data_IF_584826165414
#
_entry.id   IF_584826165414
#
_cell.length_a   1.000
_cell.length_b   1.000
_cell.length_c   1.000
_cell.angle_alpha   90.00
_cell.angle_beta   90.00
_cell.angle_gamma   90.00
#
_symmetry.space_group_name_H-M   'P 1'
#
loop_
_entity.id
_entity.type
_entity.pdbx_description
1 polymer ?
#
# COMPACT_ATOMS: atom_id res chain seq x y z
N UNK A 1 -1.41 -44.23 6.41
CA UNK A 1 -2.30 -42.63 6.48
C UNK A 1 -3.65 -42.77 7.26
N UNK A 2 -3.25 -42.49 8.48
CA UNK A 2 -4.62 -42.60 9.92
C UNK A 2 -5.45 -41.65 8.92
N UNK A 3 -6.23 -41.36 8.74
CA UNK A 3 -7.59 -40.10 8.34
C UNK A 3 -7.44 -39.74 10.08
N UNK A 4 -7.50 -38.54 10.43
CA UNK A 4 -7.44 -37.85 11.80
C UNK A 4 -8.78 -37.77 11.97
N UNK A 5 -9.58 -38.58 12.92
CA UNK A 5 -10.49 -38.61 13.37
C UNK A 5 -11.55 -37.14 13.43
N UNK A 6 -10.77 -36.16 13.84
CA UNK A 6 -11.14 -34.93 14.18
C UNK A 6 -10.99 -34.23 12.96
N UNK A 7 -10.01 -34.73 12.14
CA UNK A 7 -10.28 -33.36 10.13
C UNK A 7 -11.70 -34.04 9.68
N UNK A 8 -11.71 -35.37 10.18
CA UNK A 8 -13.30 -36.39 9.09
C UNK A 8 -14.41 -35.62 10.32
N UNK A 9 -14.77 -35.37 11.25
CA UNK A 9 -16.04 -34.62 12.18
C UNK A 9 -16.18 -33.21 11.19
N UNK A 10 -15.28 -32.42 11.35
CA UNK A 10 -15.24 -31.04 11.31
C UNK A 10 -15.80 -30.94 9.79
N UNK A 11 -15.53 -31.64 8.81
CA UNK A 11 -15.88 -31.71 7.14
C UNK A 11 -17.28 -31.96 7.49
N UNK A 12 -17.91 -32.43 8.11
CA UNK A 12 -18.99 -33.45 8.32
C UNK A 12 -20.22 -32.20 8.57
N UNK A 13 -19.70 -31.15 10.00
CA UNK A 13 -20.51 -30.16 10.34
C UNK A 13 -20.27 -28.97 9.34
N UNK A 14 -19.80 -29.06 8.09
CA UNK A 14 -19.71 -27.94 7.38
C UNK A 14 -20.90 -28.48 6.10
N UNK A 15 -21.44 -26.88 5.46
CA UNK A 15 -22.58 -27.22 4.41
C UNK A 15 -21.89 -27.73 3.54
N UNK A 16 -22.83 -29.03 2.38
CA UNK A 16 -21.90 -30.10 1.57
C UNK A 16 -20.79 -28.34 0.41
N UNK A 17 -21.39 -27.18 0.08
CA UNK A 17 -20.82 -27.19 -0.94
C UNK A 17 -19.55 -26.12 -0.47
N UNK A 18 -19.20 -26.83 1.07
CA UNK A 18 -17.96 -25.71 1.23
C UNK A 18 -16.71 -27.02 1.86
N UNK A 19 -17.71 -27.94 1.81
CA UNK A 19 -16.74 -29.54 1.98
C UNK A 19 -15.65 -29.37 1.01
N UNK A 20 -15.80 -29.26 -0.14
CA UNK A 20 -14.71 -29.29 -1.13
C UNK A 20 -13.59 -28.53 -0.93
N UNK A 21 -13.81 -27.07 -0.61
CA UNK A 21 -12.98 -26.31 -0.60
C UNK A 21 -12.43 -26.86 1.07
N UNK A 22 -12.85 -27.19 2.08
CA UNK A 22 -12.31 -26.87 3.35
C UNK A 22 -11.01 -28.41 3.03
N UNK A 23 -11.38 -29.19 2.25
CA UNK A 23 -10.52 -30.30 1.73
C UNK A 23 -9.44 -30.05 1.31
N UNK A 24 -9.75 -28.93 0.15
CA UNK A 24 -8.54 -28.39 -0.49
C UNK A 24 -7.54 -27.85 0.15
N UNK A 25 -7.62 -27.24 1.61
CA UNK A 25 -6.85 -26.65 2.50
C UNK A 25 -6.48 -27.40 3.35
N UNK A 26 -6.81 -28.70 3.70
CA UNK A 26 -6.24 -29.67 4.48
C UNK A 26 -5.69 -30.04 3.93
N UNK A 27 -5.56 -30.14 2.26
CA UNK A 27 -4.59 -31.02 1.90
C UNK A 27 -3.55 -30.39 1.44
N UNK A 28 -3.80 -28.99 1.27
CA UNK A 28 -2.92 -27.70 1.25
C UNK A 28 -2.01 -27.69 2.39
N UNK A 29 -2.64 -27.92 3.49
CA UNK A 29 -1.99 -27.76 5.10
C UNK A 29 -0.76 -28.83 5.39
N UNK A 30 -1.37 -29.88 4.59
CA UNK A 30 -0.64 -31.82 4.75
C UNK A 30 0.19 -31.30 4.11
N UNK A 31 0.26 -31.18 2.93
CA UNK A 31 1.53 -31.32 1.89
C UNK A 31 2.53 -29.94 2.49
N UNK A 32 2.07 -28.85 2.65
CA UNK A 32 2.70 -27.91 3.44
C UNK A 32 3.75 -28.51 4.67
N UNK A 33 3.12 -29.13 5.14
CA UNK A 33 4.02 -30.07 6.54
C UNK A 33 4.92 -31.00 5.86
N UNK A 34 4.66 -31.70 5.10
CA UNK A 34 5.14 -32.89 4.25
C UNK A 34 6.61 -31.82 3.35
N UNK A 35 6.57 -30.91 2.81
CA UNK A 35 7.34 -29.96 2.57
C UNK A 35 8.76 -29.17 3.47
N UNK A 36 8.22 -28.66 4.26
CA UNK A 36 8.47 -27.95 5.66
C UNK A 36 7.82 -28.82 7.01
N UNK A 37 8.55 -29.38 7.54
CA UNK A 37 7.84 -30.45 9.11
C UNK A 37 8.36 -29.83 9.96
N UNK A 38 8.60 -28.38 10.04
CA UNK A 38 8.52 -27.71 11.47
C UNK A 38 7.50 -26.10 11.01
N UNK A 39 7.90 -25.49 10.22
CA UNK A 39 7.10 -24.63 10.12
C UNK A 39 5.87 -24.75 8.79
N UNK A 40 5.67 -26.04 8.17
CA UNK A 40 4.49 -26.30 7.21
C UNK A 40 3.87 -24.91 6.46
N UNK A 41 1.88 -24.68 6.88
CA UNK A 41 1.69 -23.25 6.04
C UNK A 41 2.08 -22.24 6.81
N UNK A 42 2.85 -22.09 8.31
CA UNK A 42 3.09 -21.20 8.72
C UNK A 42 4.10 -20.30 8.25
N UNK A 43 5.43 -21.37 7.49
CA UNK A 43 6.53 -20.56 6.82
C UNK A 43 5.91 -19.78 5.71
N UNK A 44 5.17 -20.52 5.16
CA UNK A 44 4.46 -19.16 3.82
C UNK A 44 3.95 -18.08 4.21
N UNK A 45 3.44 -18.21 5.47
CA UNK A 45 2.53 -17.19 6.09
C UNK A 45 3.30 -16.00 6.57
N UNK A 46 4.43 -16.61 7.42
CA UNK A 46 5.71 -15.56 7.67
C UNK A 46 6.54 -14.79 6.42
N UNK A 47 6.64 -15.68 5.21
CA UNK A 47 7.30 -15.37 4.11
C UNK A 47 6.88 -13.98 3.15
N UNK A 48 5.34 -14.58 3.25
CA UNK A 48 4.29 -13.54 2.90
C UNK A 48 4.46 -11.85 3.57
N UNK A 49 4.12 -12.25 5.20
CA UNK A 49 4.72 -11.04 6.02
C UNK A 49 5.18 -10.73 6.18
N UNK A 50 6.82 -11.36 5.35
CA UNK A 50 8.12 -10.28 5.21
C UNK A 50 8.40 -9.43 3.95
N UNK A 51 7.47 -10.22 2.75
CA UNK A 51 7.11 -8.95 1.60
C UNK A 51 6.54 -8.41 1.77
N UNK A 52 5.57 -8.53 2.17
CA UNK A 52 4.59 -7.17 2.65
C UNK A 52 5.53 -5.47 3.36
N UNK A 53 6.20 -6.16 4.58
CA UNK A 53 7.04 -5.17 5.44
C UNK A 53 8.23 -5.11 4.33
N UNK A 54 8.83 -6.02 3.46
CA UNK A 54 9.32 -5.03 2.54
C UNK A 54 9.06 -4.35 1.71
N UNK A 55 7.95 -4.22 1.11
CA UNK A 55 7.85 -3.96 -0.06
C UNK A 55 6.92 -2.57 0.84
N UNK A 56 6.23 -2.34 1.67
CA UNK A 56 5.76 -1.16 2.54
C UNK A 56 7.40 -0.08 2.74
N UNK A 57 7.89 -1.14 3.25
CA UNK A 57 9.40 -0.25 3.63
C UNK A 57 9.81 0.41 2.32
N UNK A 58 9.59 -0.21 0.82
CA UNK A 58 10.42 0.34 -0.12
C UNK A 58 9.69 1.74 -0.66
N UNK A 59 7.94 1.60 -0.47
CA UNK A 59 7.51 2.29 -0.78
C UNK A 59 7.23 3.71 0.37
N UNK A 60 7.75 3.76 1.49
CA UNK A 60 8.06 4.72 2.42
C UNK A 60 9.40 5.57 1.79
N UNK A 61 10.26 4.94 1.64
CA UNK A 61 11.51 4.85 1.12
C UNK A 61 11.57 6.30 -0.40
N UNK A 62 10.54 5.70 -1.15
CA UNK A 62 10.62 5.97 -2.48
C UNK A 62 9.48 7.32 -2.19
N UNK A 63 8.68 7.63 -0.82
CA UNK A 63 7.85 8.72 -0.86
C UNK A 63 9.20 9.51 -0.28
N UNK A 64 9.23 9.41 0.87
CA UNK A 64 10.46 10.12 0.96
C UNK A 64 11.44 10.69 -0.10
N UNK A 65 12.14 9.87 -0.61
CA UNK A 65 13.00 10.77 -1.54
C UNK A 65 11.90 11.54 -2.42
N UNK A 66 10.88 11.17 -3.02
CA UNK A 66 10.30 11.81 -4.08
C UNK A 66 10.29 13.69 -3.43
N UNK A 67 9.51 13.39 -1.85
CA UNK A 67 9.29 14.64 -1.19
C UNK A 67 10.61 15.74 -0.76
N UNK A 68 11.76 14.98 -0.82
CA UNK A 68 13.33 15.51 -0.54
C UNK A 68 13.37 15.87 -1.70
N UNK A 69 13.46 15.85 -2.60
CA UNK A 69 13.38 16.14 -4.78
C UNK A 69 12.17 16.97 -4.88
N UNK A 70 11.31 17.47 -4.02
CA UNK A 70 10.40 18.21 -4.37
C UNK A 70 11.22 19.62 -3.52
N UNK A 71 11.58 19.32 -2.24
CA UNK A 71 11.78 20.60 -1.25
C UNK A 71 13.14 21.32 -1.99
N UNK A 72 14.29 20.51 -2.74
CA UNK A 72 15.25 20.85 -2.84
C UNK A 72 14.70 21.47 -4.60
N UNK A 73 13.98 21.44 -4.94
CA UNK A 73 13.11 21.92 -6.42
C UNK A 73 12.69 23.85 -5.70
N UNK A 74 11.89 23.36 -5.00
CA UNK A 74 11.77 25.24 -4.07
C UNK A 74 12.27 25.40 -3.69
N UNK A 75 14.10 24.96 -2.82
CA UNK A 75 14.48 26.00 -2.31
C UNK A 75 15.42 26.34 -2.95
N UNK A 76 15.78 25.70 -4.30
CA UNK A 76 16.76 25.87 -5.87
C UNK A 76 16.09 27.28 -6.66
N UNK A 77 14.47 28.00 -6.51
CA UNK A 77 14.50 29.03 -6.86
C UNK A 77 13.93 30.41 -6.12
N UNK A 78 15.66 30.29 -5.42
CA UNK A 78 15.60 31.98 -5.16
C UNK A 78 15.79 33.07 -6.45
N UNK A 79 14.70 33.17 -6.64
CA UNK A 79 14.39 34.89 -7.18
C UNK A 79 12.85 34.84 -7.71
N UNK A 80 12.13 35.84 -7.46
CA UNK A 80 10.53 36.03 -8.05
C UNK A 80 10.16 37.37 -7.58
N UNK A 81 10.08 37.99 -6.18
CA UNK A 81 9.18 38.58 -5.35
C UNK A 81 10.36 39.90 -4.90
N UNK A 82 10.66 41.09 -5.37
CA UNK A 82 11.13 41.84 -5.03
C UNK A 82 9.74 43.04 -4.89
N UNK A 83 9.28 43.53 -3.98
CA UNK A 83 8.35 44.61 -3.79
C UNK A 83 8.60 46.04 -3.81
N UNK A 84 9.66 46.57 -5.07
CA UNK A 84 9.31 47.83 -5.09
C UNK A 84 9.10 48.99 -6.39
N UNK A 85 8.55 49.48 -6.39
CA UNK A 85 7.87 50.49 -7.02
C UNK A 85 7.25 50.51 -8.57
N UNK A 86 6.74 51.42 -8.60
CA UNK A 86 5.44 51.22 -10.02
C UNK A 86 6.36 52.55 -10.89
N UNK A 87 6.32 51.84 -11.80
CA UNK A 87 6.25 52.76 -13.34
C UNK A 87 5.88 52.10 -14.58
N UNK A 88 4.57 52.96 -15.21
CA UNK A 88 3.80 52.95 -15.93
C UNK A 88 3.93 53.09 -17.43
N UNK A 89 3.98 52.01 -18.49
CA UNK A 89 4.06 52.04 -19.41
C UNK A 89 3.57 51.42 -20.37
N UNK A 90 2.17 50.90 -20.78
CA UNK A 90 1.96 50.44 -22.12
C UNK A 90 1.57 49.07 -22.93
N UNK A 91 -0.07 48.55 -21.92
CA UNK A 91 -0.54 47.91 -23.38
C UNK A 91 -0.30 46.56 -23.68
N UNK A 92 -1.53 46.39 -24.32
CA UNK A 92 -1.92 44.58 -23.98
C UNK A 92 -1.45 43.55 -24.77
N UNK A 93 -1.32 42.18 -24.40
CA UNK A 93 -1.51 41.45 -25.45
C UNK A 93 -2.59 40.15 -24.83
N UNK A 94 -3.61 39.70 -24.95
CA UNK A 94 -4.74 39.01 -24.23
C UNK A 94 -5.04 37.41 -24.11
N UNK A 95 -4.78 36.74 -23.39
CA UNK A 95 -5.35 35.28 -23.42
C UNK A 95 -4.66 34.07 -23.68
N UNK A 96 -3.48 33.76 -22.91
CA UNK A 96 -3.26 32.50 -22.43
C UNK A 96 -4.71 31.44 -22.09
N UNK A 97 -5.21 31.17 -22.61
CA UNK A 97 -6.35 30.04 -22.21
C UNK A 97 -5.83 28.90 -21.29
N UNK A 98 -6.65 28.98 -20.05
CA UNK A 98 -6.22 28.21 -19.20
C UNK A 98 -6.38 26.88 -19.09
N UNK A 99 -4.93 26.20 -19.42
CA UNK A 99 -4.82 24.61 -19.51
C UNK A 99 -4.58 24.85 -17.75
N UNK A 100 -5.46 24.32 -17.19
CA UNK A 100 -5.75 23.65 -15.73
C UNK A 100 -4.90 22.71 -15.84
N UNK A 101 -3.61 22.07 -16.44
CA UNK A 101 -2.75 20.94 -15.88
C UNK A 101 -2.92 21.09 -14.64
N UNK A 102 -4.12 20.17 -14.34
CA UNK A 102 -3.71 19.53 -12.70
C UNK A 102 -2.52 18.20 -12.84
N UNK A 103 -1.63 19.02 -11.91
CA UNK A 103 -0.60 17.81 -11.88
C UNK A 103 -1.96 16.68 -11.54
N UNK A 104 -1.75 15.90 -12.11
CA UNK A 104 -2.60 14.65 -12.07
C UNK A 104 -2.53 14.10 -10.52
N UNK A 105 -1.66 14.33 -9.82
CA UNK A 105 -1.56 14.34 -8.61
C UNK A 105 -1.95 15.44 -7.21
N UNK A 106 -2.91 16.31 -7.83
CA UNK A 106 -3.42 17.40 -6.76
C UNK A 106 -4.60 16.30 -6.21
N UNK A 107 -4.20 15.10 -5.91
CA UNK A 107 -5.45 14.63 -4.76
C UNK A 107 -5.28 14.82 -3.48
N UNK A 108 -4.94 16.02 -3.13
CA UNK A 108 -4.56 16.55 -1.78
C UNK A 108 -3.58 15.39 -0.53
N UNK A 109 -2.49 15.86 -0.47
CA UNK A 109 -1.70 15.37 0.50
C UNK A 109 -2.37 16.32 1.88
N UNK A 110 -3.65 16.39 2.01
CA UNK A 110 -4.13 16.29 3.51
C UNK A 110 -3.49 15.13 3.82
N UNK A 111 -2.54 14.99 4.41
CA UNK A 111 -2.62 14.02 5.72
C UNK A 111 -3.08 14.73 6.92
N UNK A 112 -4.54 13.61 6.46
CA UNK A 112 -5.16 13.78 7.96
C UNK A 112 -4.60 13.29 8.35
N UNK A 113 -3.71 13.17 10.09
CA UNK A 113 -3.34 12.77 11.30
C UNK A 113 -4.62 12.94 12.36
N UNK A 114 -5.80 12.21 11.84
CA UNK A 114 -6.44 12.13 12.59
C UNK A 114 -7.52 11.05 12.57
N UNK A 115 -6.53 9.78 12.18
CA UNK A 115 -7.21 8.35 12.86
C UNK A 115 -6.20 7.60 13.42
N UNK A 116 -6.05 7.58 14.37
CA UNK A 116 -5.23 5.88 14.80
C UNK A 116 -6.07 5.15 14.92
N UNK A 117 -6.36 4.82 13.71
CA UNK A 117 -6.97 3.46 12.97
C UNK A 117 -6.06 2.39 13.30
N UNK A 118 -6.54 1.20 14.28
CA UNK A 118 -5.72 -0.04 14.41
C UNK A 118 -5.39 -0.11 12.46
N UNK A 119 -4.43 -0.81 12.66
CA UNK A 119 -3.86 -1.80 11.32
C UNK A 119 -5.17 -2.87 11.11
N UNK A 120 -5.47 -3.19 10.25
CA UNK A 120 -6.57 -3.71 9.69
C UNK A 120 -6.62 -4.89 9.69
N UNK A 121 -5.14 -5.55 10.30
CA UNK A 121 -5.28 -6.94 10.72
C UNK A 121 -4.75 -7.68 12.04
N UNK A 122 -5.61 -6.21 12.83
CA UNK A 122 -5.39 -6.87 14.42
C UNK A 122 -6.99 -7.50 14.74
N UNK A 123 -6.59 -8.63 14.65
CA UNK A 123 -8.14 -9.83 15.13
C UNK A 123 -7.62 -11.33 15.29
#
# INVERSE_FOLDING_TARGET
LQADPIKLSKLQELPVHQRGDAVSSIVYEANARVRDPVYGCVGAISSLQQQIDALQTQLALTQAEVVHLRVRQTASFPHGFCPTSPSNSGSPTFKLMGSQTMPIFDLDMVVDQASLGEPMWSF
#
